data_IF_489070731659
#
_entry.id   IF_489070731659
#
_cell.length_a   1.000
_cell.length_b   1.000
_cell.length_c   1.000
_cell.angle_alpha   90.00
_cell.angle_beta   90.00
_cell.angle_gamma   90.00
#
_symmetry.space_group_name_H-M   'P 1'
#
loop_
_entity.id
_entity.type
_entity.pdbx_description
1 polymer ?
#
# COMPACT_ATOMS: atom_id res chain seq x y z
N UNK A 1 -21.85 -57.42 -19.38
CA UNK A 1 -22.23 -58.31 -18.97
C UNK A 1 -22.87 -58.17 -17.13
N UNK A 2 -24.41 -57.27 -17.84
CA UNK A 2 -25.67 -57.64 -16.83
C UNK A 2 -25.96 -56.68 -15.96
N UNK A 3 -26.93 -56.13 -16.12
CA UNK A 3 -27.99 -55.29 -15.20
C UNK A 3 -28.90 -56.23 -14.92
N UNK A 4 -29.68 -56.41 -14.17
CA UNK A 4 -31.17 -56.24 -14.38
C UNK A 4 -31.55 -55.56 -12.99
N UNK A 5 -32.38 -54.52 -13.08
CA UNK A 5 -34.29 -54.32 -13.25
C UNK A 5 -34.46 -54.69 -12.32
N UNK A 6 -35.31 -53.68 -11.43
CA UNK A 6 -37.00 -53.99 -12.00
C UNK A 6 -37.91 -54.16 -10.11
N UNK A 7 -37.93 -53.47 -9.48
CA UNK A 7 -40.20 -53.53 -9.07
C UNK A 7 -40.33 -52.55 -8.46
N UNK A 8 -41.24 -52.25 -8.97
CA UNK A 8 -42.40 -51.04 -8.95
C UNK A 8 -43.71 -52.18 -7.13
N UNK A 9 -43.82 -51.44 -6.81
CA UNK A 9 -45.13 -51.98 -5.97
C UNK A 9 -45.69 -51.13 -5.89
N UNK A 10 -46.92 -51.23 -6.21
CA UNK A 10 -47.86 -50.17 -5.71
C UNK A 10 -48.92 -50.90 -5.19
N UNK A 11 -49.35 -50.49 -3.70
CA UNK A 11 -50.71 -50.73 -3.35
C UNK A 11 -51.59 -49.67 -2.60
N UNK A 12 -52.63 -49.79 -3.36
CA UNK A 12 -53.94 -49.18 -3.20
C UNK A 12 -54.60 -49.50 -2.04
N UNK A 13 -54.57 -48.26 -1.03
CA UNK A 13 -55.75 -49.03 0.25
C UNK A 13 -56.18 -47.67 1.13
N UNK A 14 -57.33 -47.44 0.32
CA UNK A 14 -58.62 -46.70 0.87
C UNK A 14 -58.90 -46.63 2.53
N UNK A 15 -58.62 -45.88 3.04
CA UNK A 15 -59.62 -45.69 3.99
C UNK A 15 -60.13 -43.65 4.25
N UNK A 16 -60.96 -43.33 3.70
CA UNK A 16 -61.94 -42.25 4.46
C UNK A 16 -62.28 -42.82 5.62
N UNK A 17 -61.75 -41.94 6.76
CA UNK A 17 -62.88 -41.67 8.02
C UNK A 17 -62.76 -40.30 8.37
N UNK A 18 -63.74 -39.45 8.43
CA UNK A 18 -64.51 -38.32 8.51
C UNK A 18 -63.44 -37.85 10.04
N UNK A 19 -62.79 -37.26 10.74
CA UNK A 19 -62.21 -36.70 11.64
C UNK A 19 -62.25 -35.02 11.70
N UNK A 20 -63.36 -34.65 12.07
CA UNK A 20 -63.85 -33.10 12.29
C UNK A 20 -62.47 -32.23 13.05
N UNK A 21 -61.56 -31.50 12.52
CA UNK A 21 -60.76 -30.70 13.45
C UNK A 21 -61.43 -29.37 13.90
N UNK A 22 -61.39 -29.44 15.10
CA UNK A 22 -61.54 -28.10 16.25
C UNK A 22 -60.62 -26.94 15.45
N UNK A 23 -61.92 -25.95 15.51
CA UNK A 23 -61.69 -24.80 14.98
C UNK A 23 -60.66 -23.78 16.15
N UNK A 24 -59.36 -23.48 15.58
CA UNK A 24 -58.62 -22.52 16.71
C UNK A 24 -59.22 -21.34 16.52
N UNK A 25 -59.22 -21.02 17.49
CA UNK A 25 -59.34 -19.88 17.89
C UNK A 25 -58.34 -19.12 17.39
N UNK A 26 -57.95 -17.25 16.98
CA UNK A 26 -57.14 -16.81 16.78
C UNK A 26 -56.24 -16.13 18.11
N UNK A 27 -55.46 -16.94 18.13
CA UNK A 27 -54.64 -16.17 19.31
C UNK A 27 -54.53 -14.50 19.07
N UNK A 28 -54.27 -13.71 19.73
CA UNK A 28 -53.75 -12.28 19.43
C UNK A 28 -52.41 -12.03 19.43
N UNK A 29 -52.23 -11.42 18.28
CA UNK A 29 -50.65 -11.21 18.20
C UNK A 29 -50.09 -10.36 18.63
N UNK A 30 -49.05 -10.40 19.56
CA UNK A 30 -48.60 -9.73 20.26
C UNK A 30 -47.86 -8.54 19.39
N UNK A 31 -48.64 -6.97 20.58
CA UNK A 31 -48.17 -6.00 19.54
C UNK A 31 -46.60 -5.75 19.86
N UNK A 32 -46.19 -5.05 18.72
CA UNK A 32 -44.46 -5.06 18.61
C UNK A 32 -44.01 -3.78 19.89
N UNK A 33 -43.52 -4.10 20.17
CA UNK A 33 -43.05 -3.40 21.48
C UNK A 33 -41.75 -2.39 20.33
N UNK A 34 -41.93 -1.10 20.49
CA UNK A 34 -41.33 -0.32 20.11
C UNK A 34 -39.63 -0.43 20.31
N UNK A 35 -38.49 -0.76 19.19
CA UNK A 35 -37.35 -1.09 19.31
C UNK A 35 -37.05 0.47 19.86
N UNK A 36 -36.25 0.39 20.73
CA UNK A 36 -35.47 1.73 21.39
C UNK A 36 -34.44 2.35 19.79
N UNK A 37 -34.63 3.22 19.61
CA UNK A 37 -33.95 3.97 18.61
C UNK A 37 -32.65 3.90 18.54
N UNK A 38 -31.55 3.57 17.78
CA UNK A 38 -29.40 3.45 18.17
C UNK A 38 -29.61 5.00 18.24
N UNK A 39 -29.17 5.14 19.37
CA UNK A 39 -28.22 6.09 20.20
C UNK A 39 -27.56 6.59 18.94
N UNK A 40 -27.42 7.69 18.29
CA UNK A 40 -26.71 8.73 17.37
C UNK A 40 -25.53 9.09 17.79
N UNK A 41 -24.16 8.22 18.35
CA UNK A 41 -23.19 8.85 18.10
C UNK A 41 -22.81 9.51 17.38
N UNK A 42 -21.91 10.32 17.79
CA UNK A 42 -21.64 11.71 16.51
C UNK A 42 -20.45 11.35 15.90
N UNK A 43 -20.44 10.96 14.67
CA UNK A 43 -19.29 10.45 13.76
C UNK A 43 -17.93 11.53 14.29
N UNK A 44 -16.79 10.57 14.22
CA UNK A 44 -15.78 10.89 14.34
C UNK A 44 -15.46 12.20 13.45
N UNK A 45 -14.72 13.27 14.28
CA UNK A 45 -14.44 14.33 13.23
C UNK A 45 -13.81 13.94 12.08
N UNK A 46 -14.40 14.57 11.11
CA UNK A 46 -13.82 14.45 9.86
C UNK A 46 -12.13 14.88 9.88
N UNK A 47 -11.00 14.46 9.42
CA UNK A 47 -9.54 14.65 9.32
C UNK A 47 -9.76 15.87 8.64
N UNK A 48 -9.16 16.92 9.08
CA UNK A 48 -8.93 18.51 8.81
C UNK A 48 -7.89 17.78 7.52
N UNK A 49 -8.29 18.64 6.35
CA UNK A 49 -7.52 18.62 5.67
C UNK A 49 -5.89 19.15 5.68
N UNK A 50 -5.11 18.02 6.11
CA UNK A 50 -3.86 18.16 5.83
C UNK A 50 -3.35 19.28 5.13
N UNK A 51 -2.58 20.29 5.11
CA UNK A 51 -1.77 20.95 4.23
C UNK A 51 -0.78 20.38 3.28
N UNK A 52 -1.30 20.61 1.89
CA UNK A 52 -0.10 19.82 0.93
C UNK A 52 1.19 20.31 1.73
N UNK A 53 2.04 19.46 1.77
CA UNK A 53 3.71 19.51 2.08
C UNK A 53 4.12 19.96 0.66
N UNK A 54 4.61 20.89 1.07
CA UNK A 54 5.43 21.71 -0.45
C UNK A 54 7.19 20.33 -0.74
N UNK A 55 7.39 19.77 -1.44
CA UNK A 55 8.66 18.79 -1.63
C UNK A 55 9.00 19.93 -2.23
N UNK A 56 10.47 19.94 -1.86
CA UNK A 56 11.75 20.63 -2.01
C UNK A 56 12.82 19.51 -3.13
N UNK A 57 13.25 19.47 -4.22
CA UNK A 57 13.94 18.47 -4.67
C UNK A 57 15.23 18.13 -4.10
N UNK A 58 15.45 17.13 -3.87
CA UNK A 58 16.61 16.26 -3.20
C UNK A 58 17.80 16.99 -3.47
N UNK A 59 18.61 17.33 -4.86
CA UNK A 59 19.13 17.19 -5.77
C UNK A 59 19.39 18.52 -6.79
N UNK A 60 19.85 19.23 -7.09
CA UNK A 60 20.44 20.08 -8.30
C UNK A 60 20.30 19.59 -9.37
N UNK A 61 19.61 18.94 -10.50
CA UNK A 61 19.75 18.36 -11.39
C UNK A 61 18.83 17.96 -12.47
N UNK A 62 18.69 17.36 -13.53
CA UNK A 62 17.85 16.79 -14.61
C UNK A 62 17.50 15.45 -13.72
N UNK A 63 15.92 15.26 -13.89
CA UNK A 63 15.52 14.02 -13.99
C UNK A 63 16.12 13.18 -15.34
N UNK A 64 16.97 12.04 -14.69
CA UNK A 64 16.96 11.16 -15.71
C UNK A 64 16.13 10.30 -16.20
N UNK A 65 15.55 9.43 -14.90
CA UNK A 65 14.28 8.66 -15.16
C UNK A 65 12.98 9.09 -13.89
N UNK A 66 12.02 9.05 -15.22
CA UNK A 66 10.68 9.22 -14.02
C UNK A 66 10.27 8.40 -13.64
N UNK A 67 8.96 8.01 -12.68
CA UNK A 67 8.45 7.14 -11.96
C UNK A 67 7.60 6.39 -13.07
N UNK A 68 7.74 5.50 -13.17
CA UNK A 68 7.31 4.76 -14.52
C UNK A 68 6.91 3.10 -13.88
N UNK A 69 5.06 2.80 -13.76
CA UNK A 69 5.20 1.12 -12.99
C UNK A 69 3.74 0.78 -13.85
N UNK A 70 3.44 1.65 -14.81
CA UNK A 70 2.40 0.80 -15.77
C UNK A 70 2.83 0.97 -17.40
N UNK A 71 4.71 1.35 -17.39
CA UNK A 71 5.21 1.58 -18.50
C UNK A 71 6.44 0.60 -18.12
N UNK A 72 7.39 0.19 -19.47
CA UNK A 72 8.60 -0.02 -19.38
C UNK A 72 9.57 0.64 -19.66
N UNK A 73 10.56 0.83 -19.34
CA UNK A 73 11.65 2.16 -19.71
C UNK A 73 12.86 1.00 -19.90
N UNK A 74 13.83 1.19 -20.68
CA UNK A 74 14.90 -0.12 -21.26
C UNK A 74 15.80 0.86 -20.39
N UNK A 75 16.64 -0.22 -19.31
CA UNK A 75 17.27 -0.12 -18.74
C UNK A 75 19.10 -0.83 -19.66
N UNK A 76 19.74 0.50 -19.54
CA UNK A 76 21.08 0.03 -20.24
C UNK A 76 22.02 -0.89 -19.07
N UNK A 77 22.04 -0.55 -18.11
CA UNK A 77 22.93 -1.41 -16.94
C UNK A 77 22.52 -2.76 -17.17
N UNK A 78 20.88 -3.18 -17.53
CA UNK A 78 20.56 -4.10 -17.33
C UNK A 78 20.00 -5.01 -18.63
N UNK A 79 20.26 -4.46 -19.61
CA UNK A 79 19.75 -4.51 -21.24
C UNK A 79 18.65 -5.02 -21.09
N UNK A 80 17.49 -4.37 -20.15
CA UNK A 80 16.12 -5.05 -20.71
C UNK A 80 15.35 -4.06 -20.12
N UNK A 81 13.66 -4.36 -20.40
CA UNK A 81 12.88 -3.47 -20.49
C UNK A 81 12.85 -3.27 -18.82
N UNK A 82 11.74 -3.06 -18.24
CA UNK A 82 12.26 -2.45 -16.49
C UNK A 82 11.20 -1.94 -15.81
N UNK A 83 10.33 -1.71 -15.37
CA UNK A 83 9.08 -0.46 -14.76
C UNK A 83 10.44 -0.08 -13.35
N UNK A 84 10.35 1.19 -13.56
CA UNK A 84 11.29 1.72 -12.24
C UNK A 84 10.22 2.77 -11.41
N UNK A 85 10.48 2.46 -10.40
CA UNK A 85 9.31 2.80 -8.73
C UNK A 85 10.03 4.43 -8.46
N UNK A 86 11.28 5.10 -8.58
CA UNK A 86 11.26 6.52 -8.04
C UNK A 86 11.78 7.05 -9.22
N UNK A 87 12.40 7.93 -8.87
CA UNK A 87 12.41 9.29 -9.72
C UNK A 87 13.92 9.91 -9.86
N UNK A 88 14.53 9.52 -10.81
CA UNK A 88 16.15 9.71 -10.57
C UNK A 88 16.69 11.03 -11.33
N UNK A 89 17.55 11.46 -10.23
CA UNK A 89 17.83 13.30 -10.39
C UNK A 89 19.27 13.31 -10.82
N UNK A 90 19.68 13.06 -11.45
CA UNK A 90 21.16 13.36 -12.12
C UNK A 90 21.86 14.48 -11.32
N UNK A 91 23.18 13.66 -10.44
CA UNK A 91 23.87 15.01 -10.03
C UNK A 91 25.24 14.47 -9.39
N UNK A 92 26.60 15.01 -9.91
CA UNK A 92 27.62 14.63 -9.58
C UNK A 92 28.29 13.96 -8.12
N UNK A 93 28.91 12.53 -8.35
CA UNK A 93 29.03 11.45 -6.87
C UNK A 93 29.86 12.77 -6.27
N UNK A 94 28.77 12.59 -4.80
CA UNK A 94 29.77 13.63 -3.65
C UNK A 94 28.81 14.53 -3.56
N UNK A 95 27.88 15.38 -4.63
CA UNK A 95 26.75 16.20 -4.82
C UNK A 95 26.23 16.33 -2.96
N UNK A 96 25.73 16.79 -2.36
CA UNK A 96 24.72 16.78 -1.20
C UNK A 96 23.54 16.39 -1.89
N UNK A 97 22.69 15.63 -0.78
CA UNK A 97 21.40 15.14 -0.88
C UNK A 97 20.41 15.47 0.16
N UNK A 98 19.63 16.21 0.16
CA UNK A 98 19.21 17.24 0.81
C UNK A 98 17.84 16.54 0.92
N UNK A 99 17.16 16.86 2.31
CA UNK A 99 15.61 15.81 2.76
C UNK A 99 14.61 17.16 2.02
N UNK A 100 14.08 15.96 1.12
CA UNK A 100 12.64 16.38 0.75
C UNK A 100 11.56 17.51 1.82
N UNK A 101 11.71 16.89 3.05
CA UNK A 101 10.29 17.56 3.59
C UNK A 101 11.08 17.40 5.36
N UNK A 102 10.78 17.39 6.24
CA UNK A 102 10.76 17.17 7.65
C UNK A 102 10.25 16.26 7.55
N UNK A 103 11.51 15.18 8.72
CA UNK A 103 11.11 14.24 8.97
C UNK A 103 11.71 13.39 10.30
N UNK A 104 11.71 12.21 10.54
CA UNK A 104 12.98 11.49 11.42
C UNK A 104 13.57 10.82 10.63
N UNK A 105 14.61 9.93 10.42
CA UNK A 105 15.35 9.09 9.80
C UNK A 105 15.19 7.76 10.39
N UNK A 106 14.30 6.98 9.81
CA UNK A 106 13.60 5.48 10.50
C UNK A 106 15.09 4.53 9.98
N UNK A 107 15.46 4.59 8.74
CA UNK A 107 16.05 3.41 8.41
C UNK A 107 17.65 3.85 7.50
N UNK A 108 18.07 3.32 7.81
CA UNK A 108 19.77 3.73 6.82
C UNK A 108 20.10 1.98 6.68
N UNK A 109 19.88 1.73 5.52
CA UNK A 109 20.52 0.39 4.73
C UNK A 109 21.04 0.03 3.53
N UNK A 110 21.72 -0.74 3.14
CA UNK A 110 22.42 -1.35 1.82
C UNK A 110 21.20 -2.32 0.86
N UNK A 111 20.89 -2.06 -0.04
CA UNK A 111 19.71 -2.49 -0.93
C UNK A 111 21.04 -3.11 -1.71
N UNK A 112 20.71 -4.53 -2.37
CA UNK A 112 21.90 -5.24 -3.18
C UNK A 112 21.83 -4.17 -4.64
N UNK A 113 20.90 -3.97 -4.96
CA UNK A 113 20.58 -3.22 -6.30
C UNK A 113 20.61 -1.48 -6.14
N UNK A 114 20.17 -0.87 -5.27
CA UNK A 114 20.00 0.35 -5.25
C UNK A 114 20.83 0.98 -3.81
N UNK A 115 21.77 0.46 -3.49
CA UNK A 115 23.11 0.52 -3.19
C UNK A 115 22.57 0.91 -1.33
N UNK A 116 23.26 2.27 -1.15
CA UNK A 116 23.02 2.59 0.49
C UNK A 116 21.99 3.43 0.13
N UNK A 117 20.88 3.54 0.96
CA UNK A 117 19.69 4.32 1.90
C UNK A 117 19.11 4.40 2.51
N UNK A 118 19.30 5.57 2.79
CA UNK A 118 18.10 6.51 3.89
C UNK A 118 16.88 6.79 3.53
N UNK A 119 16.07 5.99 4.95
CA UNK A 119 14.57 6.29 4.56
C UNK A 119 14.21 7.31 5.68
N UNK A 120 12.98 8.54 5.51
CA UNK A 120 13.07 9.16 6.17
C UNK A 120 11.45 9.48 6.24
N UNK A 121 11.04 9.31 7.09
CA UNK A 121 9.14 9.15 7.77
C UNK A 121 9.08 10.65 8.51
N UNK A 122 8.24 11.44 7.55
CA UNK A 122 7.50 12.84 7.64
C UNK A 122 6.42 12.93 8.43
N UNK A 123 5.43 13.37 8.51
CA UNK A 123 4.12 13.91 8.72
C UNK A 123 3.18 13.31 7.70
N UNK A 124 1.39 13.07 8.00
CA UNK A 124 0.86 12.47 6.98
C UNK A 124 1.22 11.07 7.05
N UNK A 125 2.05 10.21 7.70
CA UNK A 125 2.93 9.02 6.79
C UNK A 125 3.16 8.78 5.72
N UNK A 126 3.75 9.92 5.24
CA UNK A 126 4.79 10.44 4.00
C UNK A 126 6.13 9.75 4.32
N UNK A 127 6.58 8.84 3.29
CA UNK A 127 7.94 8.32 3.52
C UNK A 127 9.00 9.18 2.34
N UNK A 128 10.23 9.30 2.18
CA UNK A 128 11.10 9.83 1.32
C UNK A 128 12.09 8.49 1.29
N UNK A 129 12.63 8.05 0.56
CA UNK A 129 13.81 6.90 0.02
C UNK A 129 14.87 7.85 -0.36
N UNK A 130 15.86 7.61 -0.16
CA UNK A 130 16.93 8.23 -1.39
C UNK A 130 18.16 6.92 -1.00
N UNK A 131 18.07 6.89 -2.32
CA UNK A 131 19.38 5.70 -2.86
C UNK A 131 20.42 5.91 -3.37
N UNK A 132 21.59 4.79 -3.58
CA UNK A 132 22.59 5.32 -4.63
C UNK A 132 23.42 5.91 -3.74
N UNK A 133 23.49 6.58 -2.17
CA UNK A 133 24.00 7.09 -1.08
C UNK A 133 25.52 7.11 -1.11
N UNK A 134 26.54 7.56 -0.90
CA UNK A 134 27.87 7.18 -0.46
C UNK A 134 27.96 6.37 1.02
N UNK A 135 28.55 5.26 1.27
CA UNK A 135 28.73 4.20 2.47
C UNK A 135 28.26 5.05 3.54
N UNK A 136 28.47 5.87 3.88
CA UNK A 136 28.67 6.47 5.03
C UNK A 136 27.78 7.91 5.49
N UNK A 137 26.20 7.80 5.41
CA UNK A 137 25.34 8.68 5.50
C UNK A 137 25.56 9.97 6.55
N UNK A 138 25.41 11.40 6.81
CA UNK A 138 26.08 11.85 8.02
C UNK A 138 24.84 12.07 9.05
N UNK A 139 23.87 10.99 8.88
CA UNK A 139 22.60 11.32 9.65
C UNK A 139 22.63 9.53 10.18
N UNK A 140 21.87 9.80 11.10
CA UNK A 140 21.92 8.49 11.86
C UNK A 140 20.26 7.99 12.06
N UNK A 141 19.93 6.92 11.93
CA UNK A 141 18.68 6.68 12.61
C UNK A 141 18.03 6.99 13.78
N UNK A 142 16.65 7.45 13.85
CA UNK A 142 16.18 8.35 15.13
C UNK A 142 16.33 9.55 15.06
N UNK A 143 17.69 10.43 13.93
CA UNK A 143 17.83 11.33 13.43
C UNK A 143 16.82 12.40 13.44
N UNK A 144 16.10 13.77 13.87
CA UNK A 144 15.13 14.90 13.68
C UNK A 144 15.78 15.41 12.65
N UNK A 145 15.21 15.88 10.27
CA UNK A 145 15.60 16.56 9.98
C UNK A 145 14.61 17.52 9.48
N UNK A 146 15.10 18.89 8.72
CA UNK A 146 14.24 20.01 8.60
C UNK A 146 14.54 19.43 6.74
N UNK A 147 13.36 19.74 6.44
CA UNK A 147 13.43 19.93 4.67
C UNK A 147 14.70 20.48 4.32
N UNK A 148 15.52 20.33 3.45
CA UNK A 148 16.65 21.29 3.16
C UNK A 148 18.27 20.76 4.20
N UNK A 149 17.40 19.92 5.06
CA UNK A 149 19.24 19.56 5.85
C UNK A 149 19.60 18.09 5.10
N UNK A 150 21.36 17.93 4.97
CA UNK A 150 22.15 17.41 3.95
C UNK A 150 21.50 15.57 4.67
N UNK A 151 21.17 14.89 3.79
CA UNK A 151 20.83 13.26 4.41
C UNK A 151 21.96 12.59 4.13
N UNK A 152 22.15 12.65 2.83
CA UNK A 152 23.75 12.13 2.36
C UNK A 152 24.07 12.55 1.26
N UNK A 153 25.26 11.81 0.51
CA UNK A 153 26.16 12.48 -0.77
C UNK A 153 25.42 11.48 -1.72
N UNK A 154 25.53 12.03 -3.01
CA UNK A 154 25.30 11.11 -3.90
C UNK A 154 26.63 9.98 -4.27
N UNK A 155 26.44 8.79 -4.25
CA UNK A 155 27.28 7.92 -4.45
C UNK A 155 27.70 6.85 -5.90
N UNK A 156 27.80 6.10 -6.16
CA UNK A 156 27.80 5.13 -6.82
C UNK A 156 28.13 3.34 -6.71
N UNK A 157 26.91 3.60 -5.23
CA UNK A 157 26.21 2.01 -4.64
C UNK A 157 25.61 1.06 -4.99
N UNK A 158 24.65 1.73 -6.05
CA UNK A 158 23.28 1.01 -6.77
C UNK A 158 24.16 0.63 -8.08
N UNK A 159 24.12 -0.89 -7.66
CA UNK A 159 24.69 -1.77 -9.06
C UNK A 159 23.90 -2.18 -9.76
N UNK A 160 22.48 -1.86 -10.15
CA UNK A 160 21.57 -1.77 -11.06
C UNK A 160 21.13 -0.95 -12.30
N UNK A 161 22.05 0.19 -11.37
CA UNK A 161 22.03 1.60 -11.92
C UNK A 161 24.03 2.14 -12.38
N UNK A 162 24.60 1.35 -12.69
CA UNK A 162 26.18 1.92 -12.67
C UNK A 162 26.14 1.70 -14.34
N UNK A 163 25.41 1.92 -14.70
CA UNK A 163 25.59 2.19 -16.18
C UNK A 163 24.82 3.55 -16.75
N UNK A 164 24.23 4.04 -15.57
CA UNK A 164 23.50 5.36 -15.83
C UNK A 164 24.27 6.45 -15.49
N UNK A 165 23.98 8.01 -15.72
CA UNK A 165 24.92 9.31 -15.32
C UNK A 165 24.55 9.02 -13.18
N UNK A 166 26.03 9.38 -12.47
CA UNK A 166 25.47 9.53 -11.25
C UNK A 166 24.47 10.63 -10.53
N UNK A 167 23.39 9.65 -10.12
CA UNK A 167 22.26 10.02 -9.96
C UNK A 167 22.02 10.23 -8.29
N UNK A 168 20.65 10.26 -7.44
CA UNK A 168 20.07 9.86 -6.53
C UNK A 168 18.53 9.79 -6.95
#
# INVERSE_FOLDING_TARGET
TDDPASEVNTDIGDRLTDAQLPIATPTPSPTATPTPMPDFTPAPPTPKPTAVQKLSPPVRGEVIWGFAVNELIYSRTLDQWTTHTGVDVAAPKGSEVYAVFAGTVTEIFTDDSLGVMVEVKGANDMIAVYGNLKAEPPVKVGARINAGDIVGYVGDTAVSECGDKSHV
#
